data_IF_037127375557
#
_entry.id   IF_037127375557
#
_cell.length_a   1.000
_cell.length_b   1.000
_cell.length_c   1.000
_cell.angle_alpha   90.00
_cell.angle_beta   90.00
_cell.angle_gamma   90.00
#
_symmetry.space_group_name_H-M   'P 1'
#
loop_
_entity.id
_entity.type
_entity.pdbx_description
1 polymer ?
#
# COMPACT_ATOMS: atom_id res chain seq x y z
N UNK A 1 14.68 28.74 24.36
CA UNK A 1 16.21 29.27 23.65
C UNK A 1 15.98 30.63 23.60
N UNK A 2 15.30 31.19 23.27
CA UNK A 2 15.01 32.54 22.19
C UNK A 2 15.18 33.82 23.54
N UNK A 3 14.15 33.36 24.67
CA UNK A 3 14.47 34.12 26.11
C UNK A 3 15.76 34.19 26.47
N UNK A 4 16.72 32.95 26.54
CA UNK A 4 18.11 33.11 27.32
C UNK A 4 18.55 33.61 26.29
N UNK A 5 18.43 33.71 25.16
CA UNK A 5 19.99 34.66 23.90
C UNK A 5 19.28 35.81 24.06
N UNK A 6 18.02 36.35 24.34
CA UNK A 6 17.83 37.86 24.50
C UNK A 6 18.48 38.34 26.02
N UNK A 7 18.38 37.62 27.40
CA UNK A 7 18.89 37.54 28.41
C UNK A 7 20.75 37.85 27.98
N UNK A 8 21.41 36.93 26.91
CA UNK A 8 22.29 36.90 27.35
C UNK A 8 22.94 38.50 26.18
N UNK A 9 22.47 38.86 25.47
CA UNK A 9 22.31 39.97 24.26
C UNK A 9 22.38 41.51 25.07
N UNK A 10 21.76 41.22 26.84
CA UNK A 10 21.70 42.56 27.50
C UNK A 10 23.28 42.50 28.04
N UNK A 11 24.31 41.74 28.44
CA UNK A 11 25.69 41.83 28.65
C UNK A 11 26.20 41.52 27.22
N UNK A 12 26.93 42.53 27.01
CA UNK A 12 27.66 42.46 25.62
C UNK A 12 28.97 41.85 25.99
N UNK A 13 29.69 41.84 27.26
CA UNK A 13 30.92 41.42 27.40
C UNK A 13 31.05 40.09 27.58
N UNK A 14 29.54 39.65 28.31
CA UNK A 14 28.96 37.89 28.19
C UNK A 14 29.04 37.13 26.84
N UNK A 15 28.16 38.02 26.17
CA UNK A 15 27.53 38.06 24.71
C UNK A 15 29.10 37.37 24.07
N UNK A 16 30.33 38.52 23.94
CA UNK A 16 31.10 38.39 22.89
C UNK A 16 31.94 37.08 23.42
N UNK A 17 32.28 37.40 25.25
CA UNK A 17 33.07 35.57 25.34
C UNK A 17 32.28 34.52 25.01
N UNK A 18 31.22 34.43 24.72
CA UNK A 18 30.36 33.22 24.17
C UNK A 18 30.59 33.01 23.18
N UNK A 19 30.88 34.07 22.18
CA UNK A 19 31.02 33.82 20.86
C UNK A 19 32.38 33.08 20.29
N UNK A 20 33.15 34.00 21.00
CA UNK A 20 34.49 33.47 21.21
C UNK A 20 34.64 32.07 21.31
N UNK A 21 34.27 31.91 22.57
CA UNK A 21 34.43 30.02 23.25
C UNK A 21 33.72 29.24 22.28
N UNK A 22 32.54 29.86 20.95
CA UNK A 22 32.24 29.07 20.27
C UNK A 22 33.07 28.75 19.09
N UNK A 23 33.77 29.77 18.40
CA UNK A 23 34.50 29.77 17.64
C UNK A 23 35.68 28.98 17.82
N UNK A 24 36.76 29.82 18.63
CA UNK A 24 37.33 28.41 19.44
C UNK A 24 37.07 27.49 19.33
N UNK A 25 36.41 26.34 20.08
CA UNK A 25 36.20 24.73 19.78
C UNK A 25 35.72 24.84 17.95
N UNK A 26 35.42 25.81 16.85
CA UNK A 26 35.16 24.94 15.92
C UNK A 26 36.93 24.96 15.25
N UNK A 27 37.71 26.12 15.46
CA UNK A 27 38.85 26.01 14.76
C UNK A 27 39.68 24.87 15.79
N UNK A 28 39.65 24.76 16.94
CA UNK A 28 40.44 23.68 17.35
C UNK A 28 39.84 22.30 16.65
N UNK A 29 38.67 21.92 16.35
CA UNK A 29 37.76 20.81 15.72
C UNK A 29 38.88 20.91 14.51
N UNK A 30 38.78 21.99 13.52
CA UNK A 30 39.23 21.61 12.02
C UNK A 30 40.91 22.34 12.23
N UNK A 31 41.70 22.12 13.35
CA UNK A 31 43.33 21.77 12.99
C UNK A 31 43.73 20.14 13.71
N UNK A 32 42.33 19.56 14.22
CA UNK A 32 42.90 17.85 14.43
C UNK A 32 42.89 16.92 13.53
N UNK A 33 43.77 16.49 12.81
CA UNK A 33 44.52 15.37 12.35
C UNK A 33 43.23 14.34 12.35
N UNK A 34 42.95 13.33 11.26
CA UNK A 34 41.95 12.73 11.59
C UNK A 34 41.82 11.09 12.50
N UNK A 35 43.05 10.80 12.68
CA UNK A 35 43.09 9.97 14.02
C UNK A 35 42.59 10.68 15.27
N UNK A 36 42.89 11.90 15.52
CA UNK A 36 43.09 12.57 16.88
C UNK A 36 40.95 12.80 16.81
N UNK A 37 40.66 13.07 15.89
CA UNK A 37 39.42 13.70 15.72
C UNK A 37 38.39 12.37 15.83
N UNK A 38 38.71 10.74 15.47
CA UNK A 38 38.45 9.86 15.66
C UNK A 38 38.62 9.18 16.89
N UNK A 39 39.17 9.36 17.87
CA UNK A 39 39.98 9.52 19.05
C UNK A 39 38.79 10.59 19.79
N UNK A 40 38.79 11.90 19.95
CA UNK A 40 37.53 12.59 20.25
C UNK A 40 35.82 12.53 20.20
N UNK A 41 35.62 12.14 18.96
CA UNK A 41 34.57 11.37 18.87
C UNK A 41 34.02 10.07 19.61
N UNK A 42 35.58 9.08 19.88
CA UNK A 42 34.86 7.85 21.10
C UNK A 42 35.18 8.38 22.15
N UNK A 43 35.61 9.27 22.75
CA UNK A 43 36.10 9.48 24.24
C UNK A 43 34.42 10.28 24.20
N UNK A 44 34.16 10.93 23.58
CA UNK A 44 32.47 11.78 23.75
C UNK A 44 31.39 11.03 23.80
N UNK A 45 31.23 9.74 22.75
CA UNK A 45 30.51 8.61 22.74
C UNK A 45 30.71 7.95 24.24
N UNK A 46 31.65 7.74 24.70
CA UNK A 46 31.86 6.87 25.85
C UNK A 46 31.33 7.72 26.90
N UNK A 47 31.72 9.28 26.87
CA UNK A 47 31.15 10.17 27.89
C UNK A 47 29.79 10.07 28.24
N UNK A 48 29.16 10.31 26.79
CA UNK A 48 27.61 10.35 26.73
C UNK A 48 26.83 8.81 27.32
N UNK A 49 27.76 7.52 27.02
CA UNK A 49 27.22 6.47 27.04
C UNK A 49 27.21 6.58 28.67
N UNK A 50 28.49 6.75 29.21
CA UNK A 50 28.62 6.92 31.07
C UNK A 50 27.42 7.92 31.75
N UNK A 51 27.21 8.92 30.72
CA UNK A 51 26.13 9.68 31.60
C UNK A 51 24.64 9.39 31.70
N UNK A 52 24.27 8.62 30.58
CA UNK A 52 23.15 8.22 30.42
C UNK A 52 22.64 6.69 30.59
N UNK A 53 24.27 5.77 31.21
CA UNK A 53 23.62 4.70 32.32
C UNK A 53 23.96 5.41 33.97
N UNK A 54 24.63 5.95 34.09
CA UNK A 54 24.16 7.07 35.41
C UNK A 54 22.87 7.54 35.75
N UNK A 55 22.21 8.08 34.63
CA UNK A 55 20.85 8.64 34.63
C UNK A 55 20.14 7.22 34.87
N UNK A 56 20.29 6.12 34.09
CA UNK A 56 19.42 5.09 34.17
C UNK A 56 19.43 4.51 35.48
N UNK A 57 20.60 4.25 36.26
CA UNK A 57 21.02 3.83 37.49
C UNK A 57 20.50 4.70 38.21
N UNK A 58 20.09 5.58 38.44
CA UNK A 58 19.58 6.82 38.92
C UNK A 58 18.22 6.85 39.52
N UNK A 59 17.29 6.30 38.09
CA UNK A 59 15.83 6.32 38.00
C UNK A 59 15.52 4.66 38.38
N UNK A 60 16.31 3.68 38.05
CA UNK A 60 16.23 2.41 38.62
C UNK A 60 16.38 2.65 40.28
N UNK A 61 17.55 3.64 40.77
CA UNK A 61 17.11 3.05 42.88
C UNK A 61 16.01 4.40 43.29
N UNK A 62 15.18 4.86 42.30
CA UNK A 62 14.45 5.73 43.00
C UNK A 62 12.94 5.03 43.83
N UNK A 63 12.68 4.98 44.78
CA UNK A 63 11.69 4.45 44.97
C UNK A 63 10.26 5.01 44.37
N UNK A 64 9.06 4.30 43.97
CA UNK A 64 8.00 4.93 42.98
C UNK A 64 7.58 5.82 43.64
N UNK A 65 7.78 6.61 44.06
CA UNK A 65 6.80 7.97 43.82
C UNK A 65 6.47 8.58 43.04
N UNK A 66 4.70 8.31 42.87
CA UNK A 66 4.22 8.87 41.54
C UNK A 66 3.87 10.25 41.11
N UNK A 67 5.35 10.57 40.67
CA UNK A 67 6.11 12.24 40.43
C UNK A 67 5.63 13.35 41.16
N UNK A 68 7.08 13.94 41.28
CA UNK A 68 7.22 14.79 42.74
C UNK A 68 6.61 16.10 43.10
N UNK A 69 5.85 16.43 41.47
CA UNK A 69 4.98 17.84 41.45
C UNK A 69 3.70 17.73 40.35
N UNK A 70 2.63 18.31 40.35
CA UNK A 70 1.97 18.69 39.06
C UNK A 70 2.79 18.72 38.16
N UNK A 71 3.60 19.31 37.93
CA UNK A 71 4.34 19.91 36.71
C UNK A 71 5.05 19.09 36.11
N UNK A 72 5.80 17.92 36.87
CA UNK A 72 6.42 16.91 36.59
C UNK A 72 5.73 15.78 36.01
N UNK A 73 4.35 15.69 36.52
CA UNK A 73 3.45 15.50 36.14
C UNK A 73 2.91 15.37 34.44
N UNK A 74 2.55 16.62 34.55
CA UNK A 74 2.12 17.43 32.99
C UNK A 74 3.07 17.44 32.03
N UNK A 75 4.49 17.27 32.33
CA UNK A 75 5.71 16.54 31.33
C UNK A 75 5.48 15.67 30.99
N UNK A 76 5.68 14.67 31.80
CA UNK A 76 5.14 13.09 31.71
C UNK A 76 3.81 12.66 30.49
N UNK A 77 2.80 13.25 30.80
CA UNK A 77 1.50 13.06 29.58
C UNK A 77 2.32 13.62 28.43
N UNK A 78 2.69 15.00 28.37
CA UNK A 78 3.05 15.44 27.02
C UNK A 78 4.02 15.13 26.53
N UNK A 79 4.81 14.06 26.76
CA UNK A 79 5.70 13.08 26.11
C UNK A 79 5.00 11.77 25.47
N UNK A 80 4.37 11.26 26.40
CA UNK A 80 3.44 10.30 25.93
C UNK A 80 2.32 10.55 25.16
N UNK A 81 1.48 11.63 25.32
CA UNK A 81 0.60 12.15 23.98
C UNK A 81 1.79 12.60 22.76
N UNK A 82 2.99 12.80 22.63
CA UNK A 82 3.48 12.49 21.59
C UNK A 82 3.72 11.56 20.84
N UNK A 83 4.32 10.88 21.72
CA UNK A 83 4.90 9.22 21.57
C UNK A 83 3.39 7.96 20.99
N UNK A 84 2.32 8.81 21.60
CA UNK A 84 1.30 8.01 21.07
C UNK A 84 0.60 8.71 19.52
N UNK A 85 0.34 7.71 18.28
CA UNK A 85 -0.61 8.12 17.25
C UNK A 85 -1.30 9.26 17.67
N UNK A 86 -0.97 10.04 16.36
CA UNK A 86 -2.18 11.43 16.33
C UNK A 86 -3.64 11.61 16.14
N UNK A 87 -4.13 10.46 15.62
CA UNK A 87 -5.52 10.13 15.11
C UNK A 87 -5.95 9.29 16.31
N UNK A 88 -7.35 9.28 16.81
CA UNK A 88 -7.58 9.17 18.37
C UNK A 88 -8.13 7.78 18.31
N UNK A 89 -8.60 6.97 16.93
CA UNK A 89 -9.11 5.79 17.19
C UNK A 89 -7.86 5.26 17.39
N UNK A 90 -6.56 5.08 16.79
CA UNK A 90 -5.57 4.36 17.11
C UNK A 90 -4.83 4.88 18.23
N UNK A 91 -5.08 5.97 18.70
CA UNK A 91 -4.31 6.10 20.21
C UNK A 91 -5.84 5.52 21.21
N UNK A 92 -6.79 5.12 21.22
CA UNK A 92 -7.59 4.54 22.12
C UNK A 92 -7.14 3.18 21.70
N UNK A 93 -7.16 2.69 20.66
CA UNK A 93 -6.07 1.19 20.27
C UNK A 93 -5.76 0.87 21.74
N UNK A 94 -3.96 1.90 21.25
CA UNK A 94 -3.00 1.82 22.01
C UNK A 94 -3.27 1.44 23.53
N UNK A 95 -3.97 2.54 23.25
CA UNK A 95 -4.35 2.71 24.95
C UNK A 95 -4.85 1.88 25.77
N UNK A 96 -5.66 1.24 24.94
CA UNK A 96 -7.02 -0.01 25.70
C UNK A 96 -5.75 -1.33 25.71
N UNK A 97 -4.85 -1.30 24.80
CA UNK A 97 -4.22 -2.38 24.72
C UNK A 97 -3.31 -2.55 25.61
N UNK A 98 -2.57 -1.35 26.51
CA UNK A 98 -1.83 -0.95 27.40
C UNK A 98 -2.43 -1.54 28.53
N UNK A 99 -3.44 -1.15 28.89
CA UNK A 99 -4.39 -1.16 29.76
C UNK A 99 -4.88 -2.68 30.03
N UNK A 100 -5.03 -3.12 29.12
CA UNK A 100 -5.26 -4.67 29.12
C UNK A 100 -4.01 -5.34 29.61
N UNK A 101 -2.88 -4.96 29.23
CA UNK A 101 -1.59 -5.48 29.70
C UNK A 101 -1.48 -5.14 30.67
N UNK A 102 -1.53 -4.37 31.48
CA UNK A 102 -1.44 -3.95 32.52
C UNK A 102 -2.71 -4.91 33.74
N UNK A 103 -3.34 -5.09 33.19
CA UNK A 103 -4.83 -5.74 34.16
C UNK A 103 -5.44 -4.99 34.30
N UNK A 104 -5.43 -3.22 33.91
CA UNK A 104 -6.37 -2.37 34.46
C UNK A 104 -7.74 -2.71 34.20
N UNK A 105 -8.01 -3.16 32.54
CA UNK A 105 -9.09 -3.62 31.88
C UNK A 105 -9.18 -5.59 31.94
N UNK A 106 -10.16 -5.81 32.35
CA UNK A 106 -10.33 -7.11 32.84
C UNK A 106 -10.38 -7.43 31.35
N UNK A 107 -10.23 -9.30 30.98
CA UNK A 107 -10.18 -9.36 29.85
C UNK A 107 -11.80 -9.29 29.39
N UNK A 108 -11.84 -9.45 27.95
CA UNK A 108 -13.87 -9.45 27.59
C UNK A 108 -13.94 -10.79 27.57
N UNK A 109 -14.47 -11.08 28.61
CA UNK A 109 -15.30 -12.26 29.03
C UNK A 109 -15.98 -12.91 28.07
N UNK A 110 -16.68 -12.01 27.34
CA UNK A 110 -16.90 -12.46 26.07
C UNK A 110 -15.60 -13.09 25.10
N UNK A 111 -15.58 -14.16 25.05
CA UNK A 111 -14.90 -14.36 23.95
C UNK A 111 -15.88 -14.39 23.10
N UNK A 112 -15.50 -13.38 21.80
CA UNK A 112 -16.15 -13.50 20.63
C UNK A 112 -15.79 -14.85 19.84
N UNK A 113 -16.70 -16.01 20.46
CA UNK A 113 -17.49 -16.51 19.47
C UNK A 113 -17.67 -16.12 18.13
N UNK A 114 -16.53 -15.63 17.12
CA UNK A 114 -17.08 -15.32 16.12
C UNK A 114 -17.42 -16.40 15.66
N UNK A 115 -18.90 -16.31 15.19
CA UNK A 115 -19.88 -17.67 14.51
C UNK A 115 -19.09 -18.30 14.05
N UNK A 116 -18.21 -19.45 14.03
CA UNK A 116 -17.17 -19.97 13.26
C UNK A 116 -18.27 -20.49 12.32
N UNK A 117 -18.27 -19.93 10.76
CA UNK A 117 -19.16 -20.81 9.89
C UNK A 117 -19.02 -22.21 9.75
N UNK A 118 -19.89 -23.15 9.92
CA UNK A 118 -19.58 -24.17 9.75
C UNK A 118 -18.14 -24.51 8.86
N UNK A 119 -17.58 -25.46 8.97
CA UNK A 119 -15.99 -25.96 8.31
C UNK A 119 -16.29 -26.05 7.08
N UNK A 120 -17.65 -26.74 6.47
CA UNK A 120 -17.84 -26.68 5.34
C UNK A 120 -18.29 -25.88 4.90
N UNK A 121 -19.20 -24.39 5.15
CA UNK A 121 -19.19 -22.65 4.44
C UNK A 121 -17.46 -22.70 4.17
N UNK A 122 -16.65 -22.85 4.96
CA UNK A 122 -15.28 -22.13 5.16
C UNK A 122 -14.25 -23.27 3.85
N UNK A 123 -14.94 -23.87 4.03
CA UNK A 123 -14.11 -25.02 3.02
C UNK A 123 -14.61 -24.78 1.05
N UNK A 124 -15.81 -24.28 1.41
CA UNK A 124 -16.83 -23.56 0.28
C UNK A 124 -16.15 -22.76 -0.39
N UNK A 125 -16.01 -21.79 0.27
CA UNK A 125 -15.64 -20.47 0.00
C UNK A 125 -14.10 -20.68 -0.28
N UNK A 126 -13.37 -21.56 0.21
CA UNK A 126 -11.59 -21.71 -0.26
C UNK A 126 -12.04 -22.15 -1.64
N UNK A 127 -13.05 -23.40 -1.86
CA UNK A 127 -12.82 -24.09 -3.08
C UNK A 127 -13.49 -23.08 -4.70
N UNK A 128 -14.59 -21.62 -3.41
CA UNK A 128 -14.75 -21.30 -4.83
C UNK A 128 -13.87 -19.82 -5.68
N UNK A 129 -13.17 -19.39 -4.07
CA UNK A 129 -11.93 -18.77 -4.40
C UNK A 129 -10.40 -19.39 -5.33
N UNK A 130 -10.42 -20.96 -5.60
CA UNK A 130 -9.62 -21.68 -5.57
C UNK A 130 -10.01 -21.67 -7.17
N UNK A 131 -11.13 -21.84 -7.83
CA UNK A 131 -11.37 -22.27 -9.31
C UNK A 131 -11.00 -21.19 -10.11
N UNK A 132 -10.10 -21.80 -11.35
CA UNK A 132 -9.68 -20.99 -12.33
C UNK A 132 -11.00 -19.93 -12.98
N UNK A 133 -11.58 -20.65 -13.10
CA UNK A 133 -12.68 -19.54 -13.85
C UNK A 133 -13.08 -18.30 -12.99
N UNK A 134 -12.45 -18.14 -12.28
CA UNK A 134 -13.27 -16.73 -11.35
C UNK A 134 -11.47 -16.02 -10.71
N UNK A 135 -11.47 -15.02 -11.27
CA UNK A 135 -10.59 -14.26 -11.14
C UNK A 135 -9.54 -13.71 -9.56
N UNK A 136 -8.73 -14.02 -9.64
CA UNK A 136 -7.79 -14.38 -8.15
C UNK A 136 -7.75 -13.02 -7.42
N UNK A 137 -8.61 -11.90 -7.77
CA UNK A 137 -8.27 -10.74 -6.90
C UNK A 137 -9.35 -11.19 -5.25
N UNK A 138 -8.43 -11.39 -4.62
CA UNK A 138 -8.81 -11.43 -3.06
C UNK A 138 -9.32 -9.66 -2.64
N UNK A 139 -10.40 -9.48 -2.38
CA UNK A 139 -11.18 -8.47 -1.66
C UNK A 139 -9.77 -8.05 -0.25
N UNK A 140 -9.50 -6.95 -0.29
CA UNK A 140 -8.44 -6.32 0.02
C UNK A 140 -7.25 -6.32 0.11
N UNK A 141 -6.70 -7.33 -0.47
CA UNK A 141 -4.86 -7.94 -0.62
C UNK A 141 -4.94 -7.48 -2.20
N UNK A 142 -3.71 -6.18 -2.18
CA UNK A 142 -3.39 -5.72 -3.77
C UNK A 142 -2.26 -6.91 -4.27
N UNK A 143 -2.77 -7.46 -5.00
CA UNK A 143 -1.73 -8.29 -5.67
C UNK A 143 -1.07 -7.48 -6.42
N UNK A 144 0.12 -7.71 -6.39
CA UNK A 144 1.65 -7.43 -6.64
C UNK A 144 2.19 -8.32 -7.66
N UNK A 145 2.08 -8.23 -8.90
CA UNK A 145 2.71 -9.37 -9.41
C UNK A 145 4.25 -9.16 -9.61
N UNK A 146 5.53 -9.57 -8.96
CA UNK A 146 6.92 -9.22 -9.39
C UNK A 146 7.33 -9.72 -10.58
N UNK A 147 7.39 -9.17 -12.17
CA UNK A 147 8.03 -9.43 -12.98
C UNK A 147 9.28 -9.47 -12.63
N UNK A 148 10.07 -10.99 -12.77
CA UNK A 148 11.65 -11.47 -13.27
C UNK A 148 12.19 -11.36 -14.25
N UNK A 149 13.00 -10.88 -14.53
CA UNK A 149 13.97 -10.89 -15.47
C UNK A 149 14.96 -12.60 -15.49
N UNK A 150 15.56 -12.45 -17.11
CA UNK A 150 16.07 -13.93 -16.84
C UNK A 150 16.83 -14.06 -15.80
N UNK A 151 17.70 -13.45 -15.59
CA UNK A 151 18.63 -13.16 -14.39
C UNK A 151 18.35 -13.25 -12.98
N UNK A 152 16.84 -13.16 -12.52
CA UNK A 152 16.24 -13.53 -11.15
C UNK A 152 15.92 -12.16 -10.57
N UNK A 153 16.63 -10.59 -11.31
CA UNK A 153 16.32 -9.31 -10.83
C UNK A 153 14.82 -9.28 -10.58
N UNK A 154 13.95 -9.14 -9.59
CA UNK A 154 12.51 -8.53 -9.49
C UNK A 154 12.27 -7.56 -9.58
N UNK A 155 11.61 -6.77 -10.79
CA UNK A 155 10.96 -5.65 -10.62
C UNK A 155 9.95 -5.52 -10.07
N UNK A 156 9.58 -5.02 -8.60
CA UNK A 156 8.74 -4.65 -8.15
C UNK A 156 7.40 -3.51 -9.03
N UNK A 157 6.12 -3.50 -9.34
CA UNK A 157 5.48 -3.03 -10.37
C UNK A 157 4.60 -1.85 -9.41
N UNK A 158 5.52 -1.14 -8.45
CA UNK A 158 4.85 -0.17 -7.89
C UNK A 158 5.23 0.96 -8.66
N UNK A 159 4.95 2.25 -9.15
CA UNK A 159 4.46 3.20 -9.33
C UNK A 159 5.89 3.68 -9.52
N UNK A 160 6.47 4.31 -8.06
CA UNK A 160 7.54 4.46 -7.42
C UNK A 160 8.91 4.22 -8.16
N UNK A 161 9.28 2.87 -8.81
CA UNK A 161 10.11 2.24 -9.09
C UNK A 161 10.24 2.43 -10.22
N UNK A 162 9.40 2.64 -10.97
CA UNK A 162 9.67 3.51 -12.17
C UNK A 162 10.28 4.60 -12.91
N UNK A 163 10.38 5.38 -11.33
CA UNK A 163 11.16 6.91 -11.59
C UNK A 163 12.75 6.63 -10.98
N UNK A 164 12.46 5.16 -10.21
CA UNK A 164 13.98 4.87 -9.83
C UNK A 164 15.20 4.42 -10.46
N UNK A 165 14.33 3.66 -11.52
CA UNK A 165 15.01 2.29 -12.59
C UNK A 165 15.52 3.09 -13.39
N UNK A 166 16.48 3.75 -13.57
CA UNK A 166 17.13 4.60 -14.91
C UNK A 166 17.71 3.78 -16.37
N UNK A 167 16.17 4.05 -16.89
CA UNK A 167 15.66 2.83 -17.73
C UNK A 167 15.62 3.90 -19.17
N UNK A 168 15.52 5.04 -18.78
CA UNK A 168 15.21 6.13 -19.89
C UNK A 168 16.03 7.85 -19.62
N UNK A 169 16.42 8.75 -19.92
CA UNK A 169 16.62 9.92 -19.03
C UNK A 169 15.93 11.27 -19.87
N UNK A 170 15.21 10.37 -20.78
CA UNK A 170 14.57 12.06 -21.49
C UNK A 170 13.49 12.34 -20.50
N UNK A 171 13.36 13.12 -20.59
CA UNK A 171 12.07 14.13 -19.54
C UNK A 171 10.69 14.41 -20.13
N UNK A 172 10.71 13.69 -21.42
CA UNK A 172 9.59 14.28 -22.45
C UNK A 172 8.04 13.16 -22.05
N UNK A 173 6.89 13.54 -21.88
CA UNK A 173 5.95 12.94 -21.37
C UNK A 173 5.07 12.18 -22.77
N UNK A 174 6.01 12.70 -23.71
CA UNK A 174 5.63 11.70 -25.02
C UNK A 174 6.21 10.07 -24.79
N UNK A 175 6.95 10.01 -24.06
CA UNK A 175 7.73 8.72 -23.93
C UNK A 175 6.40 7.39 -23.14
N UNK A 176 5.47 8.16 -22.50
CA UNK A 176 4.75 6.82 -21.69
C UNK A 176 3.69 6.40 -23.23
N UNK A 177 3.57 7.25 -24.53
CA UNK A 177 2.20 6.83 -25.00
C UNK A 177 2.41 6.50 -26.50
N UNK A 178 3.70 6.84 -27.08
CA UNK A 178 3.77 6.79 -28.65
C UNK A 178 5.42 6.06 -29.03
N UNK A 179 5.54 4.78 -29.19
CA UNK A 179 6.76 4.57 -30.08
C UNK A 179 8.46 4.93 -29.87
N UNK A 180 8.52 5.02 -28.58
CA UNK A 180 10.36 4.42 -28.71
C UNK A 180 11.03 3.61 -29.33
N UNK A 181 12.06 3.90 -30.32
CA UNK A 181 12.67 2.98 -31.17
C UNK A 181 13.80 2.16 -30.29
N UNK A 182 14.11 2.75 -29.38
CA UNK A 182 14.92 1.28 -28.75
C UNK A 182 14.35 0.98 -27.88
N UNK A 183 12.87 0.96 -27.56
CA UNK A 183 12.39 -0.07 -26.51
C UNK A 183 11.68 -1.23 -27.40
N UNK A 184 11.13 -0.69 -28.68
CA UNK A 184 10.66 -1.66 -29.59
C UNK A 184 11.56 -3.27 -30.38
N UNK A 185 12.80 -3.09 -30.20
CA UNK A 185 13.29 -4.58 -30.56
C UNK A 185 13.07 -5.99 -29.60
N UNK A 186 12.94 -5.12 -28.73
CA UNK A 186 13.16 -6.33 -27.56
C UNK A 186 11.58 -6.60 -26.72
N UNK A 187 10.05 -6.37 -27.33
CA UNK A 187 9.38 -6.11 -26.80
C UNK A 187 8.11 -7.12 -27.73
N UNK A 188 8.37 -7.36 -29.28
CA UNK A 188 7.58 -8.10 -29.85
C UNK A 188 7.26 -9.58 -29.92
N UNK A 189 8.23 -10.37 -29.45
CA UNK A 189 7.71 -11.73 -29.01
C UNK A 189 7.58 -12.49 -28.23
N UNK A 190 6.24 -12.03 -27.42
CA UNK A 190 5.59 -12.62 -26.24
C UNK A 190 4.90 -12.42 -25.35
N UNK A 191 3.85 -11.72 -26.54
CA UNK A 191 2.34 -11.18 -26.06
C UNK A 191 1.39 -11.30 -27.23
N UNK A 192 1.05 -12.93 -27.35
CA UNK A 192 0.13 -13.01 -27.29
C UNK A 192 -0.57 -13.83 -26.10
N UNK A 193 -1.95 -13.73 -25.99
CA UNK A 193 -2.55 -14.23 -24.67
C UNK A 193 -2.47 -14.18 -23.05
N UNK A 194 -2.21 -12.58 -23.36
CA UNK A 194 -2.32 -12.13 -21.75
C UNK A 194 -3.14 -10.25 -22.37
N UNK A 195 -4.24 -10.20 -22.40
CA UNK A 195 -5.04 -9.05 -22.27
C UNK A 195 -5.10 -8.12 -21.13
N UNK A 196 -4.22 -7.46 -20.98
CA UNK A 196 -4.32 -6.43 -19.88
C UNK A 196 -5.45 -6.23 -18.88
N UNK A 197 -5.06 -7.05 -17.80
CA UNK A 197 -5.18 -7.20 -15.99
C UNK A 197 -4.32 -6.08 -15.61
N UNK A 198 -3.92 -4.88 -15.64
CA UNK A 198 -3.35 -3.92 -15.39
C UNK A 198 -4.28 -2.58 -14.81
N UNK A 199 -3.87 -2.38 -13.31
CA UNK A 199 -5.24 -1.50 -12.84
C UNK A 199 -5.72 -0.36 -13.10
N UNK A 200 -6.90 -0.64 -13.16
CA UNK A 200 -7.95 0.05 -12.80
C UNK A 200 -9.20 -0.59 -11.83
N UNK A 201 -9.53 -0.55 -10.79
CA UNK A 201 -10.65 -0.66 -10.17
C UNK A 201 -11.18 0.19 -9.96
N UNK A 202 -11.74 0.82 -10.59
CA UNK A 202 -12.07 2.19 -11.18
C UNK A 202 -13.49 1.77 -10.99
N UNK A 203 -14.81 1.57 -11.99
CA UNK A 203 -16.18 1.53 -11.73
C UNK A 203 -16.60 0.06 -10.95
N UNK A 204 -15.76 -1.49 -11.81
CA UNK A 204 -16.21 -2.02 -10.89
C UNK A 204 -16.03 -2.72 -10.00
N UNK A 205 -14.56 -1.93 -9.27
CA UNK A 205 -14.73 -2.37 -7.66
C UNK A 205 -15.38 -1.31 -6.85
N UNK A 206 -16.04 -0.23 -7.36
CA UNK A 206 -17.41 0.74 -6.49
C UNK A 206 -18.32 -0.30 -6.57
N UNK A 207 -18.84 -1.07 -7.65
CA UNK A 207 -20.00 -1.63 -7.60
C UNK A 207 -19.95 -2.55 -6.92
N UNK A 208 -19.13 -3.14 -6.78
CA UNK A 208 -18.65 -4.63 -6.11
C UNK A 208 -18.97 -4.08 -4.90
N UNK A 209 -17.96 -2.85 -4.50
CA UNK A 209 -18.07 -2.74 -2.86
C UNK A 209 -19.54 -2.00 -2.93
N UNK A 210 -20.81 -1.48 -3.08
CA UNK A 210 -21.65 -1.04 -3.02
C UNK A 210 -22.56 -2.14 -2.42
N UNK A 211 -23.03 -3.06 -3.48
CA UNK A 211 -23.36 -4.36 -3.48
C UNK A 211 -23.17 -5.17 -2.30
N UNK A 212 -21.75 -5.25 -1.78
CA UNK A 212 -21.16 -6.33 -1.16
C UNK A 212 -22.07 -5.72 0.52
N UNK A 213 -22.36 -4.20 0.67
CA UNK A 213 -22.56 -3.68 1.54
C UNK A 213 -23.93 -3.80 2.36
N UNK A 214 -24.61 -3.76 0.93
CA UNK A 214 -26.05 -4.58 0.75
C UNK A 214 -26.27 -6.00 1.53
N UNK A 215 -25.60 -6.33 1.10
CA UNK A 215 -25.64 -7.65 1.30
C UNK A 215 -25.14 -8.32 2.90
N UNK A 216 -23.68 -7.21 3.34
CA UNK A 216 -23.76 -7.73 4.66
C UNK A 216 -24.65 -6.80 5.42
N UNK A 217 -25.61 -5.91 4.83
CA UNK A 217 -26.78 -5.10 5.61
C UNK A 217 -28.16 -6.61 5.69
N UNK A 218 -28.17 -7.76 5.00
CA UNK A 218 -29.40 -8.54 5.51
C UNK A 218 -29.68 -8.50 3.42
N UNK A 219 -29.46 -8.06 2.64
CA UNK A 219 -29.75 -8.48 1.69
C UNK A 219 -29.72 -9.66 0.51
N UNK A 220 -30.30 -10.35 0.25
CA UNK A 220 -29.55 -11.44 -0.31
C UNK A 220 -29.54 -11.45 -1.92
N UNK A 221 -28.35 -11.85 -2.58
CA UNK A 221 -27.50 -11.83 -3.79
C UNK A 221 -27.79 -13.39 -4.50
N UNK A 222 -27.90 -13.79 -4.97
CA UNK A 222 -27.38 -15.34 -5.33
C UNK A 222 -27.95 -15.33 -7.05
N UNK A 223 -27.94 -14.40 -7.64
CA UNK A 223 -27.85 -14.23 -9.22
C UNK A 223 -27.05 -12.69 -9.84
N UNK A 224 -26.37 -13.22 -10.98
CA UNK A 224 -26.41 -12.10 -11.50
C UNK A 224 -27.33 -10.72 -11.63
N UNK A 225 -28.84 -11.03 -12.04
CA UNK A 225 -30.00 -10.60 -11.98
C UNK A 225 -29.91 -9.75 -10.17
N UNK A 226 -29.64 -10.29 -9.38
CA UNK A 226 -30.12 -9.82 -8.25
C UNK A 226 -29.02 -8.86 -8.08
N UNK A 227 -27.36 -9.22 -8.50
CA UNK A 227 -26.65 -8.05 -8.12
C UNK A 227 -26.89 -6.90 -9.16
N UNK A 228 -27.22 -6.73 -10.50
CA UNK A 228 -27.60 -5.81 -11.31
C UNK A 228 -28.54 -4.80 -10.47
N UNK A 229 -29.81 -5.52 -9.60
CA UNK A 229 -31.07 -5.28 -9.21
C UNK A 229 -30.33 -3.92 -8.08
N UNK A 230 -29.43 -4.86 -7.00
CA UNK A 230 -28.86 -3.95 -6.16
C UNK A 230 -28.06 -2.91 -6.50
N UNK A 231 -27.38 -3.15 -7.43
CA UNK A 231 -26.52 -1.66 -7.82
C UNK A 231 -27.31 -0.76 -8.12
N UNK A 232 -28.50 -0.85 -8.92
CA UNK A 232 -29.44 -0.33 -9.55
C UNK A 232 -29.96 0.45 -8.53
N UNK A 233 -30.37 0.18 -7.21
CA UNK A 233 -30.80 0.36 -5.92
C UNK A 233 -30.08 1.19 -5.58
N UNK A 234 -28.45 1.27 -5.43
CA UNK A 234 -27.48 1.60 -4.52
C UNK A 234 -26.67 2.85 -5.45
N UNK A 235 -26.61 2.94 -6.57
CA UNK A 235 -26.35 4.26 -7.39
C UNK A 235 -26.92 4.27 -8.72
N UNK A 236 -27.48 5.53 -8.95
CA UNK A 236 -28.16 6.16 -10.15
C UNK A 236 -26.87 6.66 -11.02
N UNK A 237 -25.96 6.58 -10.74
CA UNK A 237 -24.76 7.55 -11.55
C UNK A 237 -23.73 6.57 -12.22
N UNK A 238 -24.52 5.29 -12.30
CA UNK A 238 -23.21 4.67 -12.98
C UNK A 238 -24.32 3.47 -13.61
N UNK A 239 -24.70 3.83 -15.14
CA UNK A 239 -25.19 3.20 -15.94
C UNK A 239 -24.94 1.77 -15.86
N UNK A 240 -25.73 0.54 -16.05
CA UNK A 240 -25.27 -0.91 -15.35
C UNK A 240 -26.52 -1.88 -16.77
N UNK A 241 -25.20 -2.30 -17.57
CA UNK A 241 -25.60 -2.95 -18.82
C UNK A 241 -26.22 -4.51 -18.85
N UNK A 242 -26.75 -4.73 -18.33
CA UNK A 242 -27.11 -6.76 -18.29
C UNK A 242 -27.33 -7.16 -19.68
N UNK A 243 -26.13 -8.19 -19.51
CA UNK A 243 -26.36 -9.08 -20.77
C UNK A 243 -26.69 -10.38 -20.38
N UNK A 244 -28.15 -10.15 -21.00
CA UNK A 244 -28.91 -11.67 -20.63
C UNK A 244 -29.00 -12.91 -21.48
N UNK A 245 -29.19 -13.92 -20.88
CA UNK A 245 -28.83 -15.16 -21.31
C UNK A 245 -29.38 -15.49 -23.29
N UNK A 246 -30.85 -14.75 -23.33
CA UNK A 246 -31.22 -14.71 -24.70
C UNK A 246 -30.38 -13.19 -25.63
N UNK A 247 -29.41 -12.72 -25.20
CA UNK A 247 -28.63 -11.41 -25.66
C UNK A 247 -27.17 -12.50 -25.95
N UNK A 248 -26.77 -12.88 -25.37
CA UNK A 248 -26.05 -13.64 -25.62
C UNK A 248 -26.15 -15.55 -26.61
N UNK A 249 -27.38 -15.62 -26.33
CA UNK A 249 -28.15 -17.06 -27.41
C UNK A 249 -28.02 -16.42 -28.78
N UNK A 250 -28.77 -15.23 -28.50
CA UNK A 250 -28.62 -14.62 -30.23
C UNK A 250 -27.52 -14.68 -30.90
N UNK A 251 -26.00 -13.65 -30.08
CA UNK A 251 -24.85 -13.66 -30.29
C UNK A 251 -24.06 -14.92 -30.74
N UNK A 252 -24.70 -16.38 -29.78
CA UNK A 252 -24.02 -17.77 -30.40
C UNK A 252 -25.01 -18.15 -31.77
N UNK A 253 -25.79 -17.98 -32.21
CA UNK A 253 -26.38 -18.10 -32.79
C UNK A 253 -26.21 -17.17 -34.22
N UNK A 254 -25.81 -15.83 -34.02
CA UNK A 254 -25.67 -15.02 -34.91
C UNK A 254 -23.73 -15.67 -35.76
N UNK A 255 -23.38 -16.03 -34.63
CA UNK A 255 -21.60 -16.51 -34.90
C UNK A 255 -21.95 -17.75 -35.67
N UNK A 256 -22.37 -18.74 -35.17
CA UNK A 256 -22.60 -20.32 -35.54
C UNK A 256 -22.82 -20.04 -37.04
N UNK A 257 -24.25 -18.86 -37.22
CA UNK A 257 -24.26 -18.76 -39.02
C UNK A 257 -23.01 -17.80 -39.50
N UNK A 258 -22.51 -17.19 -39.10
CA UNK A 258 -20.96 -16.69 -39.89
C UNK A 258 -20.08 -17.94 -39.82
N UNK A 259 -20.17 -18.81 -38.95
CA UNK A 259 -19.25 -20.28 -39.00
C UNK A 259 -19.70 -20.96 -40.42
N UNK A 260 -20.87 -20.80 -40.64
CA UNK A 260 -21.51 -21.82 -41.23
C UNK A 260 -21.08 -21.20 -42.84
N UNK A 261 -21.40 -20.17 -42.99
CA UNK A 261 -20.94 -19.72 -44.05
C UNK A 261 -19.66 -19.29 -44.40
N UNK A 262 -18.77 -19.18 -43.54
CA UNK A 262 -17.54 -19.53 -44.02
C UNK A 262 -17.09 -20.27 -44.95
N UNK A 263 -16.58 -20.98 -45.95
CA UNK A 263 -15.64 -22.16 -46.56
C UNK A 263 -14.51 -21.90 -45.94
N UNK A 264 -14.34 -23.42 -45.83
CA UNK A 264 -13.07 -23.94 -44.96
C UNK A 264 -11.85 -23.83 -46.28
N UNK A 265 -11.18 -23.28 -45.98
CA UNK A 265 -9.87 -23.32 -47.12
C UNK A 265 -9.20 -24.72 -46.86
N UNK A 266 -8.86 -25.39 -47.85
CA UNK A 266 -7.96 -26.75 -48.07
C UNK A 266 -6.63 -26.29 -47.49
N UNK A 267 -6.14 -27.72 -46.94
CA UNK A 267 -5.03 -27.63 -46.22
C UNK A 267 -3.91 -26.81 -45.24
N UNK A 268 -5.64 -26.22 -44.58
CA UNK A 268 -4.95 -25.68 -42.77
C UNK A 268 -5.11 -26.03 -41.91
N UNK A 269 -4.81 -26.34 -40.82
CA UNK A 269 -4.75 -26.57 -39.25
C UNK A 269 -5.86 -25.67 -39.23
N UNK A 270 -6.85 -26.14 -38.19
CA UNK A 270 -8.44 -25.29 -37.70
C UNK A 270 -7.73 -24.64 -36.53
N UNK A 271 -6.89 -23.28 -36.62
CA UNK A 271 -7.18 -22.22 -35.80
C UNK A 271 -7.61 -21.01 -36.46
N UNK A 272 -8.73 -20.69 -36.47
CA UNK A 272 -9.37 -19.18 -36.27
C UNK A 272 -9.16 -18.58 -35.30
N UNK A 273 -8.02 -17.12 -35.76
CA UNK A 273 -7.83 -16.19 -34.35
C UNK A 273 -9.02 -15.09 -35.45
N UNK A 274 -9.41 -14.17 -34.25
CA UNK A 274 -10.43 -13.24 -34.27
C UNK A 274 -9.67 -12.10 -33.53
N UNK A 275 -9.90 -11.50 -34.41
CA UNK A 275 -8.90 -9.82 -34.21
C UNK A 275 -9.94 -8.93 -34.32
N UNK A 276 -10.50 -8.01 -32.90
CA UNK A 276 -11.05 -6.85 -33.04
C UNK A 276 -10.56 -5.76 -33.45
N UNK A 277 -10.78 -4.95 -34.66
CA UNK A 277 -10.41 -4.40 -35.51
C UNK A 277 -11.46 -3.22 -35.15
N UNK A 278 -12.24 -3.03 -34.49
CA UNK A 278 -12.97 -1.72 -34.10
C UNK A 278 -14.66 -2.54 -33.45
N UNK A 279 -15.21 -1.05 -32.68
CA UNK A 279 -16.12 -1.50 -31.94
C UNK A 279 -17.60 -1.91 -32.92
N UNK A 280 -17.68 -2.31 -34.07
CA UNK A 280 -18.43 -2.82 -34.86
C UNK A 280 -17.84 -3.73 -36.18
N UNK A 281 -16.73 -3.85 -36.07
CA UNK A 281 -16.08 -4.51 -37.45
C UNK A 281 -14.61 -5.48 -36.40
N UNK A 282 -14.85 -6.61 -37.27
CA UNK A 282 -14.22 -7.78 -36.60
C UNK A 282 -13.43 -8.85 -37.73
N UNK A 283 -12.59 -9.14 -37.55
CA UNK A 283 -11.10 -9.77 -38.83
C UNK A 283 -11.18 -11.06 -38.04
N UNK A 284 -11.42 -12.20 -39.14
CA UNK A 284 -11.03 -13.31 -38.84
C UNK A 284 -10.12 -13.50 -39.78
N UNK A 285 -8.93 -14.49 -39.14
CA UNK A 285 -7.44 -14.79 -39.63
C UNK A 285 -8.08 -16.54 -39.61
N UNK A 286 -7.20 -16.98 -40.71
CA UNK A 286 -6.84 -18.80 -40.31
C UNK A 286 -5.33 -18.15 -40.33
N UNK A 287 -5.11 -18.76 -38.95
CA UNK A 287 -2.89 -18.76 -38.77
C UNK A 287 -3.06 -20.53 -38.93
#
# INVERSE_FOLDING_TARGET
MKKYREKMKKDKVKYENFLKKGDNKKATKTKLDVVELAALRTKNNLRQKKYLNNKTKRLINKPPVAFKSRQSFGKAIKKVNSALPKCLGKKNVVVQHIAKKLGLIAPSTHERVTAQHPEKLKEAVQKFYVRDDISYQLPRKRDTIVVKDVQGRGACSSLQSFRDSQMCNTLDEECMFSSCPLCDENFVEKVENKVSKGVVDGIGGIVKRLVWGAVLAGQTCRSAEDLVRIAKQKTNKITLIELTKNDIDASKNKLQNIFAVVKAVPETLKTHCIKVIDNKAIECFIV
#
